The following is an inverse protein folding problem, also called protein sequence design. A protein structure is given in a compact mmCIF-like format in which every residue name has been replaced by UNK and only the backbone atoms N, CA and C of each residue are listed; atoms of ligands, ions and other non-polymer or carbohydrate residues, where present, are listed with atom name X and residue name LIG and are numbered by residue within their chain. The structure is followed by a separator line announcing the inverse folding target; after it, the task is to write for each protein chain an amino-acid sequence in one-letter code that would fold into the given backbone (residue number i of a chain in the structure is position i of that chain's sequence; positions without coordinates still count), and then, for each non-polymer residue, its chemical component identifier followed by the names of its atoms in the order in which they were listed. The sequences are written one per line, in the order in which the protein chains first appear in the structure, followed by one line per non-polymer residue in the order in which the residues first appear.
data_IF_719496048187
#
_entry.id   IF_719496048187
#
_cell.length_a   1.000
_cell.length_b   1.000
_cell.length_c   1.000
_cell.angle_alpha   90.00
_cell.angle_beta   90.00
_cell.angle_gamma   90.00
#
_symmetry.space_group_name_H-M   'P 1'
#
loop_
_entity.id
_entity.type
_entity.pdbx_description
1 polymer ?
#
# COMPACT_ATOMS: atom_id res chain seq x y z
N UNK A 1 -19.67 9.51 -42.33
CA UNK A 1 -18.19 9.91 -41.86
C UNK A 1 -17.85 8.61 -41.14
N UNK A 2 -17.41 7.93 -41.43
CA UNK A 2 -16.86 6.75 -41.26
C UNK A 2 -15.99 6.96 -39.87
N UNK A 3 -16.42 6.60 -38.66
CA UNK A 3 -15.94 6.50 -37.21
C UNK A 3 -15.21 5.46 -37.35
N UNK A 4 -13.95 5.50 -37.52
CA UNK A 4 -12.30 4.88 -37.14
C UNK A 4 -12.67 5.34 -35.65
N UNK A 5 -13.49 4.47 -34.73
CA UNK A 5 -12.82 4.78 -33.42
C UNK A 5 -11.40 3.88 -33.53
N UNK A 6 -10.59 4.68 -33.14
CA UNK A 6 -9.34 4.65 -32.91
C UNK A 6 -9.37 3.21 -32.01
N UNK A 7 -8.77 2.24 -32.23
CA UNK A 7 -9.42 0.79 -32.20
C UNK A 7 -9.13 0.70 -30.33
N UNK A 8 -9.77 0.73 -29.75
CA UNK A 8 -9.65 1.06 -28.58
C UNK A 8 -9.17 0.23 -28.15
N UNK A 9 -8.00 -0.22 -27.48
CA UNK A 9 -6.89 -1.52 -26.85
C UNK A 9 -7.62 -1.82 -25.61
N UNK A 10 -7.53 -0.82 -24.75
CA UNK A 10 -8.11 -0.77 -23.41
C UNK A 10 -9.08 0.40 -23.23
N UNK A 11 -10.04 0.29 -22.22
CA UNK A 11 -11.05 1.09 -21.13
C UNK A 11 -11.46 0.91 -20.44
N UNK A 12 -11.16 1.61 -19.25
CA UNK A 12 -11.76 1.71 -18.34
C UNK A 12 -12.68 3.14 -17.76
N UNK A 13 -13.47 3.48 -16.98
CA UNK A 13 -14.43 4.33 -16.49
C UNK A 13 -13.61 5.79 -16.85
N UNK A 14 -12.58 5.88 -16.71
CA UNK A 14 -11.88 7.34 -16.73
C UNK A 14 -11.15 7.43 -18.14
N UNK A 15 -10.79 6.01 -18.16
CA UNK A 15 -9.29 6.44 -19.41
C UNK A 15 -9.72 5.34 -20.55
N UNK A 16 -9.05 6.07 -22.06
CA UNK A 16 -9.07 4.59 -22.80
C UNK A 16 -7.56 4.92 -23.79
N UNK A 17 -7.42 3.47 -23.62
CA UNK A 17 -6.02 3.50 -24.36
C UNK A 17 -5.91 3.04 -25.81
N UNK A 18 -5.87 3.88 -26.66
CA UNK A 18 -5.53 3.50 -28.00
C UNK A 18 -4.57 2.93 -29.14
N UNK A 19 -3.69 3.16 -30.54
CA UNK A 19 -2.40 2.94 -30.89
C UNK A 19 -1.90 3.76 -30.74
N UNK A 20 -2.50 5.46 -30.55
CA UNK A 20 -1.45 6.71 -30.30
C UNK A 20 -1.45 6.94 -28.82
N UNK A 21 -1.72 6.38 -27.85
CA UNK A 21 -1.60 6.82 -26.58
C UNK A 21 -3.08 6.58 -25.20
N UNK A 22 -2.93 7.37 -24.13
CA UNK A 22 -3.95 7.28 -23.38
C UNK A 22 -4.17 8.41 -23.24
N UNK A 23 -5.89 8.26 -23.36
CA UNK A 23 -6.66 9.48 -23.02
C UNK A 23 -7.50 9.44 -21.84
N UNK A 24 -8.18 10.53 -20.98
CA UNK A 24 -8.87 10.56 -20.57
C UNK A 24 -10.05 10.80 -21.22
N UNK A 25 -11.30 10.00 -20.56
CA UNK A 25 -12.29 10.00 -21.39
C UNK A 25 -13.66 11.64 -21.07
N UNK A 26 -12.72 12.06 -19.80
CA UNK A 26 -13.89 13.36 -19.52
C UNK A 26 -13.62 14.32 -19.43
N UNK A 27 -11.83 14.65 -19.73
CA UNK A 27 -11.11 15.87 -19.98
C UNK A 27 -10.83 16.15 -21.49
N UNK A 28 -10.91 15.07 -22.21
CA UNK A 28 -10.07 15.04 -23.52
C UNK A 28 -8.26 15.17 -23.32
N UNK A 29 -7.56 14.62 -21.94
CA UNK A 29 -6.74 14.54 -21.80
C UNK A 29 -5.91 13.85 -22.31
N UNK A 30 -4.85 14.01 -23.05
CA UNK A 30 -4.16 13.09 -23.94
C UNK A 30 -2.80 12.41 -23.63
N UNK A 31 -1.60 11.38 -23.50
CA UNK A 31 -0.70 11.09 -23.43
C UNK A 31 -0.42 10.60 -24.24
N UNK A 32 0.38 10.85 -25.10
CA UNK A 32 0.88 10.15 -26.55
C UNK A 32 1.78 8.90 -26.06
N UNK A 33 2.01 7.82 -26.77
CA UNK A 33 2.43 6.80 -26.76
C UNK A 33 3.61 6.96 -26.57
N UNK A 34 4.54 7.85 -27.52
CA UNK A 34 5.92 7.98 -27.22
C UNK A 34 6.41 8.93 -26.09
N UNK A 35 5.54 9.59 -25.34
CA UNK A 35 5.74 10.38 -24.17
C UNK A 35 5.64 9.61 -23.40
N UNK A 36 5.02 7.84 -23.17
CA UNK A 36 4.81 7.14 -22.25
C UNK A 36 6.23 6.88 -21.10
N UNK A 37 6.70 6.35 -21.45
CA UNK A 37 8.05 6.16 -21.29
C UNK A 37 8.74 7.67 -20.38
N UNK A 38 8.50 8.66 -20.38
CA UNK A 38 9.24 10.11 -19.94
C UNK A 38 9.19 9.89 -18.68
N UNK A 39 10.78 10.03 -18.71
CA UNK A 39 11.54 10.53 -17.13
C UNK A 39 11.62 11.86 -16.58
N UNK A 40 11.66 12.18 -15.35
CA UNK A 40 12.24 13.37 -14.55
C UNK A 40 13.72 12.65 -14.24
N UNK A 41 14.13 13.92 -13.76
CA UNK A 41 15.37 13.76 -12.70
C UNK A 41 14.96 12.90 -11.75
N UNK A 42 16.56 11.88 -11.61
CA UNK A 42 16.51 11.07 -10.99
C UNK A 42 15.95 9.32 -11.57
N UNK A 43 15.54 9.83 -12.52
CA UNK A 43 14.71 8.63 -13.07
C UNK A 43 13.63 8.03 -12.95
N UNK A 44 12.64 8.57 -12.11
CA UNK A 44 11.39 8.44 -11.79
C UNK A 44 10.68 9.17 -13.14
N UNK A 45 9.77 7.98 -12.93
CA UNK A 45 8.32 7.74 -14.34
C UNK A 45 7.76 9.65 -14.24
N UNK A 46 7.60 10.00 -15.14
CA UNK A 46 7.03 11.67 -15.06
C UNK A 46 5.40 11.10 -14.99
N UNK A 47 4.67 10.22 -15.83
CA UNK A 47 3.14 10.36 -15.72
C UNK A 47 2.47 10.27 -14.59
N UNK A 48 3.08 9.34 -13.84
CA UNK A 48 2.47 9.19 -12.03
C UNK A 48 2.65 10.13 -11.57
N UNK A 49 3.56 11.16 -11.32
CA UNK A 49 3.97 11.80 -10.97
C UNK A 49 2.83 13.30 -11.39
N UNK A 50 2.51 13.14 -12.24
CA UNK A 50 1.95 14.77 -13.17
C UNK A 50 0.52 14.77 -12.85
N UNK A 51 0.06 13.12 -13.20
CA UNK A 51 -1.25 12.54 -12.73
C UNK A 51 -1.43 13.05 -11.44
N UNK A 52 -0.70 12.85 -10.58
CA UNK A 52 -0.99 12.49 -8.98
C UNK A 52 -1.26 14.60 -8.69
N UNK A 53 -1.07 15.47 -9.64
CA UNK A 53 -1.06 16.51 -9.18
C UNK A 53 -2.57 17.18 -9.55
N UNK A 54 -3.04 16.47 -10.25
CA UNK A 54 -4.21 16.48 -11.07
C UNK A 54 -6.07 16.07 -10.44
N UNK A 55 -6.29 17.23 -9.49
CA UNK A 55 -7.42 16.41 -8.70
C UNK A 55 -8.46 15.78 -9.31
N UNK A 56 -9.04 15.73 -10.73
CA UNK A 56 -9.89 14.94 -11.33
C UNK A 56 -8.86 13.87 -11.71
N UNK A 57 -7.88 13.52 -11.77
CA UNK A 57 -7.22 12.23 -12.28
C UNK A 57 -7.32 10.56 -10.48
N UNK A 58 -8.34 9.76 -10.42
CA UNK A 58 -8.15 8.98 -9.90
C UNK A 58 -7.23 8.05 -9.79
N UNK A 59 -6.17 7.53 -8.90
CA UNK A 59 -5.48 6.81 -8.95
C UNK A 59 -5.40 5.77 -9.18
N UNK A 60 -6.47 4.64 -9.21
CA UNK A 60 -6.26 3.38 -9.50
C UNK A 60 -6.94 3.30 -10.75
N UNK A 61 -7.56 3.81 -11.38
CA UNK A 61 -8.26 4.11 -12.97
C UNK A 61 -7.12 4.53 -13.70
N UNK A 62 -6.45 5.55 -13.85
CA UNK A 62 -5.13 6.09 -13.82
C UNK A 62 -4.00 4.73 -14.08
N UNK A 63 -3.95 3.77 -12.93
CA UNK A 63 -2.70 2.99 -12.68
C UNK A 63 -3.19 1.93 -13.75
N UNK A 64 -4.60 1.46 -13.62
CA UNK A 64 -4.84 0.37 -14.46
C UNK A 64 -4.47 0.68 -16.07
N UNK A 65 -5.06 1.98 -16.49
CA UNK A 65 -5.18 2.29 -17.66
C UNK A 65 -3.95 2.16 -18.45
N UNK A 66 -2.86 3.18 -17.24
CA UNK A 66 -1.13 3.37 -17.72
C UNK A 66 -0.14 1.76 -17.78
N UNK A 67 -0.86 1.31 -16.46
CA UNK A 67 -0.35 -0.06 -17.03
C UNK A 67 -0.80 -1.06 -18.23
N UNK A 68 -1.64 -0.85 -18.83
CA UNK A 68 -2.69 -1.64 -19.88
C UNK A 68 -1.84 -0.70 -20.87
N UNK A 69 -1.60 0.44 -20.76
CA UNK A 69 -0.96 1.11 -22.06
C UNK A 69 1.22 0.37 -21.90
N UNK A 70 1.40 0.55 -21.18
CA UNK A 70 2.69 0.09 -20.89
C UNK A 70 2.77 -1.46 -21.59
N UNK A 71 1.77 -2.50 -21.40
CA UNK A 71 2.11 -3.70 -21.89
C UNK A 71 1.67 -3.89 -23.36
N UNK A 72 0.68 -2.74 -23.70
CA UNK A 72 0.05 -2.60 -25.18
C UNK A 72 1.44 -2.63 -26.26
N UNK A 73 2.15 -1.46 -25.72
CA UNK A 73 3.40 -1.12 -26.35
C UNK A 73 4.63 -1.63 -26.08
N UNK A 74 4.95 -2.82 -25.41
CA UNK A 74 6.09 -3.23 -25.37
C UNK A 74 6.87 -2.73 -24.49
N UNK A 75 6.60 -1.43 -23.69
CA UNK A 75 7.42 -0.23 -22.74
C UNK A 75 7.67 -1.40 -21.21
N UNK A 76 8.87 -1.44 -21.10
CA UNK A 76 9.42 -2.46 -19.97
C UNK A 76 9.05 -1.41 -18.52
N UNK A 77 8.57 -2.31 -17.68
CA UNK A 77 8.14 -1.98 -16.43
C UNK A 77 9.26 -2.11 -15.15
N UNK A 78 10.06 -1.46 -14.82
CA UNK A 78 10.59 -1.27 -13.75
C UNK A 78 10.82 -0.61 -12.31
N UNK A 79 11.97 -1.38 -11.62
CA UNK A 79 11.19 -1.02 -10.00
C UNK A 79 11.20 0.88 -9.72
N UNK A 80 11.76 1.54 -10.48
CA UNK A 80 11.46 3.03 -10.61
C UNK A 80 9.99 3.43 -11.07
N UNK A 81 9.12 2.21 -12.10
CA UNK A 81 7.80 3.13 -12.15
C UNK A 81 7.22 2.62 -10.65
N UNK A 82 7.39 1.64 -9.55
CA UNK A 82 6.46 0.97 -8.87
C UNK A 82 6.39 2.39 -7.27
N UNK A 83 8.00 2.65 -7.97
CA UNK A 83 8.40 4.06 -6.93
C UNK A 83 7.70 5.49 -7.06
N UNK A 84 7.93 5.62 -8.46
CA UNK A 84 7.11 7.01 -8.97
C UNK A 84 5.45 6.95 -8.84
N UNK A 85 4.86 5.55 -8.94
CA UNK A 85 3.21 5.65 -8.14
C UNK A 85 3.33 5.94 -6.32
N UNK A 86 4.41 5.11 -5.91
CA UNK A 86 3.97 5.54 -4.46
C UNK A 86 4.50 6.94 -3.99
N UNK A 87 5.33 7.75 -4.79
CA UNK A 87 5.81 9.03 -4.30
C UNK A 87 4.41 9.58 -5.23
N UNK A 88 4.18 9.63 -6.26
CA UNK A 88 2.91 10.66 -6.38
C UNK A 88 1.26 10.10 -5.44
N UNK A 89 1.06 8.94 -5.44
CA UNK A 89 -0.19 8.79 -4.77
C UNK A 89 -0.10 8.44 -3.35
N UNK A 90 0.90 8.20 -2.80
CA UNK A 90 1.29 7.99 -1.19
C UNK A 90 1.35 6.10 -1.34
N UNK A 91 1.72 5.60 -0.29
CA UNK A 91 1.49 4.15 -0.10
C UNK A 91 -0.04 3.64 0.52
N UNK A 92 -0.86 4.06 -0.71
CA UNK A 92 -2.23 3.71 -0.85
C UNK A 92 -3.07 2.77 -2.27
N UNK A 93 -1.65 3.02 -2.99
CA UNK A 93 -1.87 2.32 -4.66
C UNK A 93 -2.20 0.50 -4.33
N UNK A 94 -2.02 0.20 -2.81
CA UNK A 94 -2.59 -1.16 -2.99
C UNK A 94 -3.13 -1.25 -1.47
N UNK A 95 -4.45 -0.49 -1.22
CA UNK A 95 -5.17 -1.12 -0.23
C UNK A 95 -5.96 -1.77 -0.91
N UNK A 96 -5.25 -3.20 -0.88
CA UNK A 96 -7.16 -4.03 -0.68
C UNK A 96 -7.88 -3.72 0.97
N UNK A 97 -8.92 -3.99 0.65
CA UNK A 97 -9.97 -3.65 1.08
C UNK A 97 -9.50 -4.27 3.20
N UNK A 98 -8.82 -3.90 3.50
CA UNK A 98 -8.40 -3.99 5.13
C UNK A 98 -9.64 -3.33 5.46
N UNK A 99 -10.49 -3.92 6.56
CA UNK A 99 -12.18 -3.50 7.06
C UNK A 99 -10.43 -2.56 8.18
N UNK A 100 -11.20 -1.03 8.62
CA UNK A 100 -10.64 -0.58 9.06
C UNK A 100 -11.02 -0.99 10.67
N UNK A 101 -10.98 -1.97 11.18
CA UNK A 101 -11.16 -2.59 12.55
C UNK A 101 -10.21 -2.22 13.18
N UNK A 102 -10.69 -0.94 14.13
CA UNK A 102 -9.71 -0.71 15.37
C UNK A 102 -9.67 -1.82 16.62
N UNK A 103 -8.62 -2.24 17.16
CA UNK A 103 -8.35 -3.29 17.84
C UNK A 103 -8.27 -2.80 18.84
N UNK A 104 -9.07 -3.35 20.08
CA UNK A 104 -8.45 -2.56 21.03
C UNK A 104 -7.96 -3.42 21.77
N UNK A 105 -6.88 -2.36 22.59
CA UNK A 105 -4.99 -2.90 23.39
C UNK A 105 -5.50 -3.89 23.97
N UNK A 106 -6.80 -4.05 24.56
CA UNK A 106 -7.37 -5.20 25.59
C UNK A 106 -6.89 -6.26 24.77
N UNK A 107 -7.68 -6.69 23.27
CA UNK A 107 -7.92 -7.51 22.39
C UNK A 107 -6.45 -8.15 22.11
N UNK A 108 -5.21 -7.34 22.34
CA UNK A 108 -3.74 -7.46 22.18
C UNK A 108 -3.20 -8.18 23.01
N UNK A 109 -3.47 -7.52 24.20
CA UNK A 109 -2.65 -7.87 25.68
C UNK A 109 -3.26 -9.32 26.25
N UNK A 110 -2.88 -10.64 26.16
CA UNK A 110 -2.79 -11.72 27.25
C UNK A 110 -2.23 -11.25 28.47
N UNK A 111 -3.09 -11.52 29.92
CA UNK A 111 -2.76 -11.53 30.80
C UNK A 111 -1.64 -13.02 31.17
N UNK A 112 -0.78 -12.04 31.57
CA UNK A 112 0.08 -13.06 31.74
C UNK A 112 -0.34 -13.33 33.72
N UNK A 113 -0.82 -14.75 33.64
CA UNK A 113 -1.69 -15.70 34.83
C UNK A 113 -0.77 -15.22 36.33
N UNK A 114 -0.76 -14.97 37.08
CA UNK A 114 -0.05 -14.29 38.46
C UNK A 114 0.57 -15.97 39.08
N UNK A 115 1.84 -16.27 39.27
CA UNK A 115 2.74 -17.51 39.88
C UNK A 115 1.92 -17.90 40.77
N UNK A 116 1.76 -19.21 41.29
CA UNK A 116 0.75 -19.76 42.18
C UNK A 116 1.94 -19.39 43.35
N UNK A 117 1.46 -18.65 44.77
CA UNK A 117 1.94 -18.64 45.95
C UNK A 117 2.37 -19.78 46.54
N UNK A 118 3.48 -20.39 46.43
CA UNK A 118 3.74 -21.78 47.24
C UNK A 118 4.22 -21.57 48.81
N UNK A 119 3.21 -21.23 49.27
CA UNK A 119 3.36 -21.30 50.88
C UNK A 119 4.42 -21.95 51.53
N UNK A 120 6.08 -21.42 51.82
CA UNK A 120 6.67 -22.63 52.54
C UNK A 120 6.16 -22.73 54.09
N UNK A 121 6.04 -24.18 54.27
CA UNK A 121 5.65 -24.57 55.45
C UNK A 121 6.80 -23.64 56.40
N UNK A 122 6.86 -23.27 57.55
CA UNK A 122 7.97 -23.09 58.56
C UNK A 122 8.49 -24.67 59.44
N UNK A 123 9.20 -24.54 59.42
CA UNK A 123 9.69 -25.77 60.35
C UNK A 123 10.11 -25.19 61.56
N UNK A 124 9.86 -26.08 62.46
CA UNK A 124 9.71 -25.82 64.18
C UNK A 124 10.77 -25.95 64.69
N UNK A 125 11.28 -24.27 65.69
CA UNK A 125 12.17 -24.43 66.34
C UNK A 125 12.48 -25.40 67.67
N UNK A 126 13.22 -25.83 67.84
CA UNK A 126 13.39 -26.57 68.87
C UNK A 126 13.75 -25.86 69.91
N UNK A 127 13.10 -25.29 70.85
CA UNK A 127 13.31 -24.65 72.24
C UNK A 127 14.87 -25.67 73.07
N UNK A 128 15.89 -25.17 73.35
CA UNK A 128 16.54 -26.00 74.25
C UNK A 128 16.59 -25.17 75.73
N UNK A 129 15.60 -26.25 76.63
CA UNK A 129 16.11 -25.79 78.34
C UNK A 129 17.90 -25.93 78.22
N UNK A 130 18.17 -24.75 78.70
CA UNK A 130 19.67 -25.18 79.63
C UNK A 130 18.95 -25.14 81.35
N UNK A 131 19.15 -25.66 81.96
CA UNK A 131 19.37 -25.95 83.54
C UNK A 131 20.70 -25.51 83.68
N UNK A 132 20.73 -24.66 84.87
CA UNK A 132 22.37 -23.89 85.25
C UNK A 132 21.35 -23.48 86.74
N UNK A 133 22.24 -23.57 87.83
CA UNK A 133 22.45 -23.30 89.27
C UNK A 133 21.19 -23.94 90.43
N UNK A 134 22.40 -24.68 90.89
CA UNK A 134 22.93 -25.14 92.03
C UNK A 134 22.42 -24.08 93.14
#
# INVERSE_FOLDING_TARGET
MSNVADAELFGNDDWSVSADGLEHRCTGYFISRVGLATRRAENLWDWPLQMAEKSWCRPSLFREAFLAALDQFGIARDADLTRSFALGYGIRAVNASTPDSFVTLADVLKPRAAPATVRVAAKPVRRALAAAGA
#
